data_IF_241624849232
#
_entry.id   IF_241624849232
#
_cell.length_a   1.000
_cell.length_b   1.000
_cell.length_c   1.000
_cell.angle_alpha   90.00
_cell.angle_beta   90.00
_cell.angle_gamma   90.00
#
_symmetry.space_group_name_H-M   'P 1'
#
loop_
_entity.id
_entity.type
_entity.pdbx_description
1 polymer ?
#
# COMPACT_ATOMS: atom_id res chain seq x y z
N UNK A 1 18.81 19.69 45.14
CA UNK A 1 18.60 18.73 44.09
C UNK A 1 17.47 18.93 42.82
N UNK A 2 16.45 19.38 43.24
CA UNK A 2 15.22 19.54 42.40
C UNK A 2 15.56 20.68 41.19
N UNK A 3 16.79 21.58 41.03
CA UNK A 3 16.89 22.86 40.19
C UNK A 3 17.82 21.45 39.04
N UNK A 4 19.23 20.96 39.57
CA UNK A 4 20.06 20.15 39.01
C UNK A 4 19.39 18.92 37.90
N UNK A 5 18.13 18.77 38.17
CA UNK A 5 17.31 17.54 37.79
C UNK A 5 16.69 17.88 36.44
N UNK A 6 15.93 19.10 36.51
CA UNK A 6 15.87 20.25 35.58
C UNK A 6 16.41 20.73 34.30
N UNK A 7 17.68 20.91 35.18
CA UNK A 7 18.76 21.60 34.21
C UNK A 7 19.33 20.31 33.15
N UNK A 8 19.42 19.58 33.29
CA UNK A 8 20.14 17.86 33.03
C UNK A 8 18.31 17.46 31.46
N UNK A 9 17.40 17.57 32.24
CA UNK A 9 16.76 17.16 31.04
C UNK A 9 16.27 18.28 30.43
N UNK A 10 16.48 19.25 30.40
CA UNK A 10 16.62 20.34 29.96
C UNK A 10 17.37 20.27 28.20
N UNK A 11 19.15 20.12 29.09
CA UNK A 11 20.03 19.72 28.19
C UNK A 11 19.99 18.48 27.17
N UNK A 12 19.33 17.57 28.11
CA UNK A 12 19.11 16.77 27.17
C UNK A 12 18.03 16.76 25.86
N UNK A 13 17.20 17.40 26.47
CA UNK A 13 15.91 17.71 25.00
C UNK A 13 16.55 18.53 24.31
N UNK A 14 17.59 19.24 24.56
CA UNK A 14 17.80 20.22 23.54
C UNK A 14 19.10 19.79 22.77
N UNK A 15 19.88 18.83 23.20
CA UNK A 15 20.81 18.32 22.70
C UNK A 15 19.89 16.53 21.69
N UNK A 16 18.98 16.04 22.08
CA UNK A 16 18.14 15.47 21.35
C UNK A 16 17.89 16.33 20.51
N UNK A 17 17.12 17.53 20.61
CA UNK A 17 16.47 18.29 19.08
C UNK A 17 17.77 18.71 18.54
N UNK A 18 18.46 18.92 18.82
CA UNK A 18 19.90 19.17 17.65
C UNK A 18 20.22 18.49 16.99
N UNK A 19 20.58 17.31 17.43
CA UNK A 19 20.86 16.06 16.69
C UNK A 19 19.76 15.39 15.58
N UNK A 20 18.94 15.31 16.20
CA UNK A 20 17.50 14.68 15.41
C UNK A 20 16.37 15.75 14.64
N UNK A 21 16.73 16.70 14.89
CA UNK A 21 15.48 17.66 14.10
C UNK A 21 15.91 17.86 12.68
N UNK A 22 16.91 17.65 12.05
CA UNK A 22 16.94 17.81 10.56
C UNK A 22 15.92 17.17 9.48
N UNK A 23 15.45 15.81 9.54
CA UNK A 23 14.99 15.13 9.12
C UNK A 23 13.55 15.03 9.16
N UNK A 24 12.66 16.08 10.19
CA UNK A 24 10.81 15.77 10.08
C UNK A 24 10.75 17.39 9.46
N UNK A 25 11.04 17.86 9.04
CA UNK A 25 10.25 19.59 8.45
C UNK A 25 10.69 19.03 6.67
N UNK A 26 9.95 18.18 6.40
CA UNK A 26 9.54 18.32 4.84
C UNK A 26 9.28 19.38 3.56
N UNK A 27 10.12 19.99 3.25
CA UNK A 27 10.28 21.25 2.16
C UNK A 27 9.30 20.50 1.03
N UNK A 28 8.51 21.10 0.53
CA UNK A 28 7.75 20.85 -0.21
C UNK A 28 8.34 20.95 -1.23
N UNK A 29 9.29 20.22 -1.83
CA UNK A 29 9.68 20.53 -3.06
C UNK A 29 10.79 18.93 -3.57
N UNK A 30 10.52 18.42 -4.32
CA UNK A 30 10.86 16.91 -4.80
C UNK A 30 11.92 16.16 -3.92
N UNK A 31 10.89 14.79 -3.41
CA UNK A 31 11.92 13.98 -2.65
C UNK A 31 12.84 13.86 -3.30
N UNK A 32 14.40 13.87 -2.50
CA UNK A 32 15.25 13.18 -3.20
C UNK A 32 15.52 11.88 -3.72
N UNK A 33 16.16 11.73 -4.30
CA UNK A 33 16.02 10.60 -5.68
C UNK A 33 15.95 8.99 -4.99
N UNK A 34 16.54 8.86 -3.17
CA UNK A 34 15.80 7.99 -2.47
C UNK A 34 14.43 7.59 -1.96
N UNK A 35 13.90 8.94 -1.63
CA UNK A 35 13.08 8.99 -1.37
C UNK A 35 11.99 8.84 -2.21
N UNK A 36 12.41 9.48 -3.46
CA UNK A 36 11.31 9.08 -4.68
C UNK A 36 11.12 7.55 -4.99
N UNK A 37 12.34 6.71 -4.91
CA UNK A 37 12.30 5.49 -4.70
C UNK A 37 12.17 4.84 -4.19
N UNK A 38 11.73 4.61 -2.84
CA UNK A 38 10.85 4.55 -1.47
C UNK A 38 9.36 4.68 -1.97
N UNK A 39 8.56 6.29 -2.38
CA UNK A 39 7.58 5.98 -2.60
C UNK A 39 7.14 5.15 -4.06
N UNK A 40 7.96 5.32 -4.77
CA UNK A 40 7.91 3.78 -6.11
C UNK A 40 7.98 2.55 -5.80
N UNK A 41 8.46 1.67 -4.75
CA UNK A 41 8.17 0.93 -3.90
C UNK A 41 6.99 0.83 -3.10
N UNK A 42 6.80 1.45 -2.38
CA UNK A 42 5.66 1.76 -1.54
C UNK A 42 4.54 1.78 -2.46
N UNK A 43 4.10 2.20 -3.63
CA UNK A 43 3.36 2.13 -4.80
C UNK A 43 3.25 0.79 -5.25
N UNK A 44 4.27 0.27 -5.39
CA UNK A 44 4.10 -0.95 -6.30
C UNK A 44 3.88 -2.18 -5.13
N UNK A 45 4.21 -2.08 -3.43
CA UNK A 45 3.99 -3.37 -2.66
C UNK A 45 1.94 -2.96 -2.61
N UNK A 46 1.35 -1.48 -2.39
CA UNK A 46 0.27 -1.27 -2.46
C UNK A 46 -0.58 -1.98 -3.46
N UNK A 47 -0.16 -1.59 -4.42
CA UNK A 47 -0.82 -2.48 -5.56
C UNK A 47 -0.50 -3.96 -5.64
N UNK A 48 0.40 -4.58 -4.85
CA UNK A 48 0.44 -6.14 -4.76
C UNK A 48 -0.25 -6.41 -3.82
N UNK A 49 -0.63 -5.96 -2.82
CA UNK A 49 -1.88 -6.05 -1.93
C UNK A 49 -3.06 -6.02 -1.97
N UNK A 50 -3.46 -4.97 -2.78
CA UNK A 50 -4.54 -4.87 -3.62
C UNK A 50 -4.90 -6.06 -4.29
N UNK A 51 -4.11 -6.16 -5.28
CA UNK A 51 -3.92 -7.61 -6.19
C UNK A 51 -4.57 -8.88 -5.76
N UNK A 52 -3.85 -9.14 -4.28
CA UNK A 52 -3.60 -10.48 -3.46
C UNK A 52 -5.24 -10.24 -2.45
N UNK A 53 -5.98 -9.08 -2.10
CA UNK A 53 -6.98 -8.92 -1.85
C UNK A 53 -8.39 -9.29 -2.62
N UNK A 54 -7.84 -8.68 -4.00
CA UNK A 54 -9.29 -9.00 -5.45
C UNK A 54 -9.00 -10.29 -5.17
N UNK A 55 -8.02 -11.01 -5.86
CA UNK A 55 -7.71 -12.92 -5.84
C UNK A 55 -8.25 -13.34 -4.68
N UNK A 56 -8.13 -12.84 -3.40
CA UNK A 56 -8.57 -13.66 -2.45
C UNK A 56 -10.52 -13.72 -2.53
N UNK A 57 -10.80 -12.16 -2.83
CA UNK A 57 -12.46 -12.45 -2.84
C UNK A 57 -12.72 -12.97 -3.78
N UNK A 58 -12.20 -13.56 -5.32
CA UNK A 58 -12.76 -14.17 -5.91
C UNK A 58 -12.27 -15.62 -5.96
N UNK A 59 -11.69 -16.25 -5.11
CA UNK A 59 -11.60 -16.99 -4.40
C UNK A 59 -12.69 -17.79 -3.09
N UNK A 60 -13.12 -16.65 -2.80
CA UNK A 60 -14.01 -16.45 -1.34
C UNK A 60 -15.41 -16.58 -2.34
N UNK A 61 -15.74 -15.83 -3.48
CA UNK A 61 -16.79 -15.75 -4.03
C UNK A 61 -17.52 -17.62 -4.64
N UNK A 62 -15.85 -17.83 -5.42
CA UNK A 62 -15.97 -19.14 -6.00
C UNK A 62 -16.46 -20.23 -4.75
N UNK A 63 -15.92 -20.27 -3.60
CA UNK A 63 -16.05 -21.33 -2.89
C UNK A 63 -17.61 -21.23 -2.06
N UNK A 64 -18.07 -19.78 -2.50
CA UNK A 64 -19.10 -19.41 -2.01
C UNK A 64 -20.45 -20.26 -2.61
N UNK A 65 -19.90 -20.43 -3.87
CA UNK A 65 -21.15 -19.98 -4.81
C UNK A 65 -20.82 -21.92 -5.53
N UNK A 66 -19.98 -22.10 -5.02
CA UNK A 66 -19.45 -23.69 -5.60
C UNK A 66 -19.22 -23.79 -7.10
N UNK A 67 -18.24 -22.60 -7.66
CA UNK A 67 -17.46 -22.20 -8.91
C UNK A 67 -16.39 -23.12 -8.70
N UNK A 68 -16.19 -24.27 -9.53
CA UNK A 68 -15.19 -25.05 -9.94
C UNK A 68 -14.37 -24.62 -10.80
N UNK A 69 -14.51 -23.63 -11.75
CA UNK A 69 -13.65 -23.03 -12.97
C UNK A 69 -13.63 -21.64 -13.08
N UNK A 70 -12.56 -21.22 -12.58
CA UNK A 70 -11.69 -19.69 -12.74
C UNK A 70 -12.91 -18.60 -13.77
N UNK A 71 -12.93 -19.43 -14.91
CA UNK A 71 -13.13 -19.07 -15.99
C UNK A 71 -14.79 -18.02 -15.97
N UNK A 72 -15.58 -19.12 -15.11
CA UNK A 72 -16.79 -18.95 -15.06
C UNK A 72 -17.00 -17.74 -14.59
N UNK A 73 -16.31 -17.09 -13.53
CA UNK A 73 -16.17 -15.63 -12.48
C UNK A 73 -15.98 -14.59 -13.90
N UNK A 74 -16.93 -13.56 -13.17
CA UNK A 74 -17.39 -12.51 -14.35
C UNK A 74 -16.86 -11.41 -12.90
N UNK A 75 -15.90 -10.26 -13.94
CA UNK A 75 -16.06 -8.94 -13.17
C UNK A 75 -17.46 -8.02 -12.65
N UNK A 76 -18.61 -8.60 -13.21
CA UNK A 76 -19.95 -7.87 -13.07
C UNK A 76 -20.27 -9.05 -12.05
N UNK A 77 -20.38 -9.83 -11.74
CA UNK A 77 -20.57 -10.88 -10.69
C UNK A 77 -19.73 -10.74 -9.12
N UNK A 78 -18.69 -10.66 -9.59
CA UNK A 78 -18.02 -9.91 -8.08
C UNK A 78 -18.58 -8.27 -7.79
N UNK A 79 -18.88 -7.68 -8.80
CA UNK A 79 -19.44 -6.17 -7.90
C UNK A 79 -20.58 -6.39 -7.51
N UNK A 80 -21.71 -7.44 -8.15
CA UNK A 80 -23.09 -7.85 -7.04
C UNK A 80 -22.79 -8.37 -6.16
N UNK A 81 -22.16 -9.17 -5.92
CA UNK A 81 -21.19 -10.13 -4.50
C UNK A 81 -20.72 -8.54 -3.80
N UNK A 82 -20.23 -7.60 -3.72
CA UNK A 82 -20.03 -6.20 -3.20
C UNK A 82 -18.82 -6.15 -3.46
N UNK A 83 -17.75 -6.31 -4.58
CA UNK A 83 -16.56 -6.10 -4.74
C UNK A 83 -16.50 -4.84 -5.21
N UNK A 84 -15.27 -4.34 -4.09
CA UNK A 84 -14.90 -2.58 -4.75
C UNK A 84 -13.61 -2.76 -5.24
N UNK A 85 -13.68 -2.47 -6.58
CA UNK A 85 -11.71 -1.97 -7.00
C UNK A 85 -11.35 -1.04 -6.65
N UNK A 86 -10.18 -1.49 -5.84
CA UNK A 86 -9.73 0.14 -5.37
C UNK A 86 -8.52 0.78 -6.73
N UNK A 87 -8.54 2.22 -6.58
CA UNK A 87 -7.35 2.47 -7.44
C UNK A 87 -6.02 2.02 -7.65
N UNK A 88 -5.49 2.15 -8.26
CA UNK A 88 -3.80 1.92 -8.36
C UNK A 88 -3.08 2.89 -7.67
N UNK A 89 -2.69 2.76 -6.71
CA UNK A 89 -1.87 4.01 -6.40
C UNK A 89 -0.57 4.12 -7.57
N UNK A 90 -0.31 3.85 -8.17
CA UNK A 90 0.19 4.15 -9.80
C UNK A 90 -0.38 4.58 -11.02
N UNK A 91 -1.47 4.48 -10.74
CA UNK A 91 -2.47 5.31 -11.80
C UNK A 91 -2.73 4.35 -12.69
N UNK A 92 -2.45 2.93 -12.57
CA UNK A 92 -3.17 1.67 -13.10
C UNK A 92 -4.71 1.43 -12.58
N UNK A 93 -4.88 0.44 -13.80
CA UNK A 93 -6.53 0.09 -13.73
C UNK A 93 -6.14 -1.94 -13.39
N UNK A 94 -7.32 -1.99 -12.78
CA UNK A 94 -7.49 -3.71 -12.20
C UNK A 94 -8.55 -4.38 -13.46
N UNK A 95 -7.74 -5.32 -13.88
CA UNK A 95 -8.77 -6.06 -14.75
C UNK A 95 -8.68 -7.72 -14.91
N UNK A 96 -10.10 -8.30 -14.77
CA UNK A 96 -10.18 -9.65 -14.20
C UNK A 96 -9.53 -10.53 -15.48
N UNK A 97 -8.93 -11.42 -15.58
CA UNK A 97 -8.74 -12.47 -16.75
C UNK A 97 -8.25 -13.93 -15.96
N UNK A 98 -8.85 -15.06 -16.64
CA UNK A 98 -9.00 -16.36 -16.11
C UNK A 98 -9.28 -16.53 -15.01
N UNK A 99 -10.27 -15.50 -13.97
CA UNK A 99 -10.77 -15.74 -12.39
C UNK A 99 -9.22 -14.85 -11.73
N UNK A 100 -8.63 -14.18 -12.43
CA UNK A 100 -7.23 -13.87 -11.47
C UNK A 100 -7.34 -12.41 -11.97
N UNK A 101 -6.99 -11.42 -11.10
CA UNK A 101 -6.92 -9.90 -11.41
C UNK A 101 -5.71 -9.63 -11.59
N UNK A 102 -5.48 -8.63 -12.30
CA UNK A 102 -4.11 -8.40 -12.89
C UNK A 102 -3.99 -6.58 -13.04
N UNK A 103 -3.05 -6.46 -12.98
CA UNK A 103 -2.73 -4.42 -13.02
C UNK A 103 -2.14 -4.36 -14.08
N UNK A 104 -2.47 -2.76 -14.93
CA UNK A 104 -1.88 -3.00 -16.47
C UNK A 104 -0.60 -1.99 -16.03
N UNK A 105 -0.35 -1.63 -14.97
CA UNK A 105 1.23 -1.15 -14.42
C UNK A 105 2.27 -2.08 -13.87
N UNK A 106 1.52 -2.63 -13.32
CA UNK A 106 2.73 -4.01 -12.47
C UNK A 106 2.33 -5.47 -12.72
N UNK A 107 2.02 -6.09 -13.61
CA UNK A 107 1.49 -6.84 -14.65
C UNK A 107 2.55 -8.17 -14.20
N UNK A 108 3.61 -8.29 -14.27
CA UNK A 108 4.74 -9.13 -13.90
C UNK A 108 4.55 -9.88 -12.31
N UNK A 109 3.14 -9.26 -11.61
CA UNK A 109 3.56 -10.19 -10.72
C UNK A 109 2.25 -11.13 -10.71
N UNK A 110 2.46 -12.10 -10.65
CA UNK A 110 1.62 -13.39 -10.76
C UNK A 110 1.16 -13.83 -9.31
N UNK A 111 -0.39 -13.70 -8.79
CA UNK A 111 -0.63 -13.87 -7.41
C UNK A 111 -1.94 -15.12 -7.71
#
# INVERSE_FOLDING_TARGET
>A
MRLIVLLIVVGVIGYLVYTGAGDFVGTKSNPPAKAQAQIDKTKELACRQNLKMLNDFVKTYMSTHGIDDPADVTIEQLKEYGLQIPECPAGGEYYLEDGKFYCTIHSEHKY
#
